data_IF_709300094865
#
_entry.id   IF_709300094865
#
_cell.length_a   1.000
_cell.length_b   1.000
_cell.length_c   1.000
_cell.angle_alpha   90.00
_cell.angle_beta   90.00
_cell.angle_gamma   90.00
#
_symmetry.space_group_name_H-M   'P 1'
#
loop_
_entity.id
_entity.type
_entity.pdbx_description
1 polymer ?
#
# COMPACT_ATOMS: atom_id res chain seq x y z
N UNK A 1 -12.77 3.50 -19.09
CA UNK A 1 -13.29 2.49 -18.15
C UNK A 1 -12.48 1.63 -17.32
N UNK A 2 -12.37 2.39 -15.62
CA UNK A 2 -11.79 1.46 -14.82
C UNK A 2 -12.80 0.24 -14.26
N UNK A 3 -12.40 -1.31 -14.63
CA UNK A 3 -13.71 -2.21 -14.21
C UNK A 3 -13.30 -2.23 -12.62
N UNK A 4 -12.59 -1.87 -12.67
CA UNK A 4 -12.02 -1.67 -10.59
C UNK A 4 -12.82 -0.84 -10.02
N UNK A 5 -13.86 -0.77 -8.83
CA UNK A 5 -14.80 0.03 -8.46
C UNK A 5 -13.52 1.17 -7.52
N UNK A 6 -13.45 2.63 -7.70
CA UNK A 6 -13.04 4.11 -7.49
C UNK A 6 -12.44 3.19 -6.31
N UNK A 7 -12.71 3.16 -5.09
CA UNK A 7 -11.93 2.77 -3.95
C UNK A 7 -10.91 1.55 -4.01
N UNK A 8 -10.78 0.65 -4.74
CA UNK A 8 -9.85 0.17 -4.83
C UNK A 8 -9.10 0.64 -5.68
N UNK A 9 -9.32 1.46 -7.06
CA UNK A 9 -8.69 1.73 -7.92
C UNK A 9 -7.69 2.45 -7.24
N UNK A 10 -7.81 3.53 -6.37
CA UNK A 10 -7.41 4.65 -5.62
C UNK A 10 -6.12 3.84 -4.37
N UNK A 11 -6.29 2.51 -3.80
CA UNK A 11 -5.84 2.49 -2.83
C UNK A 11 -4.92 1.11 -3.47
N UNK A 12 -4.78 0.75 -4.62
CA UNK A 12 -4.02 0.19 -5.47
C UNK A 12 -3.01 1.08 -6.00
N UNK A 13 -3.53 2.94 -6.84
CA UNK A 13 -2.37 3.42 -7.18
C UNK A 13 -1.72 3.57 -6.19
N UNK A 14 -2.02 3.77 -4.61
CA UNK A 14 -0.92 3.88 -3.45
C UNK A 14 -0.16 3.21 -3.24
N UNK A 15 -0.35 1.63 -3.53
CA UNK A 15 0.13 0.64 -3.13
C UNK A 15 1.26 0.57 -4.51
N UNK A 16 0.98 0.44 -5.75
CA UNK A 16 2.02 0.43 -5.99
C UNK A 16 2.74 1.33 -6.47
N UNK A 17 2.80 2.68 -6.26
CA UNK A 17 3.63 3.95 -6.12
C UNK A 17 5.00 3.69 -5.07
N UNK A 18 3.79 3.17 -3.82
CA UNK A 18 5.16 2.64 -2.43
C UNK A 18 5.85 1.54 -2.93
N UNK A 19 5.20 0.59 -3.72
CA UNK A 19 6.31 -0.89 -4.19
C UNK A 19 7.13 -0.52 -5.29
N UNK A 20 6.98 0.63 -6.32
CA UNK A 20 7.66 1.35 -6.69
C UNK A 20 9.26 1.86 -6.63
N UNK A 21 8.86 2.60 -5.46
CA UNK A 21 9.77 3.47 -4.42
C UNK A 21 10.52 2.16 -3.87
N UNK A 22 9.87 1.22 -3.13
CA UNK A 22 10.63 0.19 -2.70
C UNK A 22 11.38 -0.52 -3.50
N UNK A 23 11.75 -0.93 -4.69
CA UNK A 23 12.09 -1.27 -5.99
C UNK A 23 13.15 -0.39 -5.81
N UNK A 24 12.90 0.77 -5.90
CA UNK A 24 14.03 1.66 -6.98
C UNK A 24 15.05 1.67 -5.21
N UNK A 25 15.01 1.55 -4.11
CA UNK A 25 15.85 1.64 -3.17
C UNK A 25 16.49 0.13 -3.54
N UNK A 26 16.20 -0.89 -4.28
CA UNK A 26 16.72 -2.40 -4.00
C UNK A 26 18.64 -2.45 -3.77
N UNK A 27 18.86 -1.84 -3.94
CA UNK A 27 20.34 -1.47 -3.38
C UNK A 27 20.60 -1.34 -1.77
N UNK A 28 19.77 -0.95 -1.23
CA UNK A 28 19.47 -0.69 -0.13
C UNK A 28 18.67 -1.95 1.49
N UNK A 29 17.83 -2.29 0.50
CA UNK A 29 16.89 -2.93 0.83
C UNK A 29 16.75 -4.52 0.60
N UNK A 30 17.61 -4.62 -0.51
CA UNK A 30 17.54 -5.93 -1.32
C UNK A 30 16.41 -6.36 -1.78
N UNK A 31 15.19 -5.81 -2.24
CA UNK A 31 14.08 -5.97 -2.39
C UNK A 31 13.44 -5.58 -3.79
N UNK A 32 14.32 -6.43 -5.10
CA UNK A 32 13.87 -6.51 -6.84
C UNK A 32 12.31 -6.37 -6.55
N UNK A 33 12.13 -5.63 -7.85
CA UNK A 33 10.08 -5.67 -8.32
C UNK A 33 9.79 -7.30 -8.14
N UNK A 34 10.74 -8.24 -8.51
CA UNK A 34 10.21 -9.29 -8.99
C UNK A 34 9.95 -10.31 -7.04
N UNK A 35 11.31 -9.51 -6.61
CA UNK A 35 10.89 -10.05 -4.90
C UNK A 35 9.63 -9.70 -4.43
N UNK A 36 9.32 -8.22 -4.74
CA UNK A 36 7.98 -7.73 -4.52
C UNK A 36 6.44 -8.30 -4.69
N UNK A 37 7.19 -8.51 -6.10
CA UNK A 37 6.06 -9.02 -6.77
C UNK A 37 5.51 -10.86 -6.49
N UNK A 38 6.09 -11.78 -6.14
CA UNK A 38 6.53 -12.65 -5.62
C UNK A 38 5.87 -13.13 -4.31
N UNK A 39 5.92 -11.66 -3.39
CA UNK A 39 5.53 -12.20 -2.24
C UNK A 39 4.11 -11.00 -1.86
N UNK A 40 3.65 -10.35 -2.71
CA UNK A 40 2.85 -9.33 -2.41
C UNK A 40 1.67 -9.95 -3.41
N UNK A 41 1.75 -10.48 -4.57
CA UNK A 41 0.53 -10.61 -5.59
C UNK A 41 -0.46 -11.70 -4.99
N UNK A 42 -0.29 -12.72 -4.36
CA UNK A 42 -1.14 -13.36 -3.74
C UNK A 42 -2.36 -11.97 -2.86
N UNK A 43 -1.63 -11.67 -2.59
CA UNK A 43 -2.19 -11.20 -1.58
C UNK A 43 -2.87 -10.18 -1.87
N UNK A 44 -3.00 -8.97 -3.24
CA UNK A 44 -3.38 -8.07 -3.86
C UNK A 44 -4.08 -8.52 -5.18
N UNK A 45 -4.39 -9.35 -5.37
CA UNK A 45 -4.75 -10.26 -6.43
C UNK A 45 -5.73 -11.10 -6.10
N UNK A 46 -5.75 -11.81 -5.38
CA UNK A 46 -6.35 -12.84 -4.63
C UNK A 46 -6.77 -13.88 -5.91
N UNK A 47 -7.13 -15.18 -5.30
CA UNK A 47 -7.79 -16.25 -5.58
C UNK A 47 -9.02 -16.00 -6.27
N UNK A 48 -9.19 -16.10 -7.48
CA UNK A 48 -10.77 -16.44 -8.11
C UNK A 48 -11.19 -17.40 -7.81
N UNK A 49 -10.93 -18.47 -7.75
CA UNK A 49 -11.65 -19.53 -7.26
C UNK A 49 -10.82 -20.32 -5.95
N UNK A 50 -12.19 -20.22 -5.07
CA UNK A 50 -11.57 -20.76 -3.56
C UNK A 50 -12.04 -22.29 -3.21
N UNK A 51 -12.70 -22.71 -4.34
CA UNK A 51 -13.48 -23.93 -3.99
C UNK A 51 -13.30 -25.28 -4.84
N UNK A 52 -11.94 -25.23 -5.88
CA UNK A 52 -11.69 -25.99 -6.86
C UNK A 52 -9.97 -26.12 -6.92
N UNK A 53 -9.59 -25.71 -5.60
CA UNK A 53 -7.73 -25.78 -5.70
C UNK A 53 -7.17 -26.93 -5.13
N UNK A 54 -8.00 -27.78 -5.21
CA UNK A 54 -7.43 -29.67 -5.01
C UNK A 54 -6.27 -29.76 -6.04
N UNK A 55 -5.52 -29.24 -6.94
CA UNK A 55 -4.84 -30.12 -8.12
C UNK A 55 -3.51 -29.09 -8.09
N UNK A 56 -2.39 -29.27 -7.83
CA UNK A 56 -0.88 -28.93 -7.14
C UNK A 56 -0.49 -28.20 -8.82
N UNK A 57 -1.02 -28.75 -9.54
CA UNK A 57 -0.50 -27.60 -10.69
C UNK A 57 -0.92 -27.00 -11.17
N UNK A 58 -2.57 -26.23 -10.78
CA UNK A 58 -3.37 -25.54 -10.93
C UNK A 58 -2.71 -24.38 -9.77
N UNK A 59 -2.05 -24.94 -8.79
CA UNK A 59 -2.23 -23.67 -7.81
C UNK A 59 -0.45 -22.60 -8.19
N UNK A 60 0.00 -23.71 -8.76
CA UNK A 60 1.67 -23.02 -9.32
C UNK A 60 1.59 -22.32 -10.92
N UNK A 61 0.57 -22.25 -11.43
CA UNK A 61 -0.07 -21.49 -12.53
C UNK A 61 -0.49 -19.98 -12.03
N UNK A 62 -1.36 -20.29 -10.79
CA UNK A 62 -2.06 -19.35 -10.62
C UNK A 62 -0.91 -18.13 -9.76
N UNK A 63 -0.05 -18.64 -8.80
CA UNK A 63 0.61 -18.34 -8.24
C UNK A 63 1.76 -17.67 -9.13
N UNK A 64 2.12 -18.13 -10.17
CA UNK A 64 2.85 -17.58 -11.20
C UNK A 64 1.97 -16.49 -12.52
N UNK A 65 0.90 -16.37 -12.45
CA UNK A 65 0.41 -15.81 -13.37
C UNK A 65 -0.27 -14.37 -12.58
N UNK A 66 -0.27 -14.34 -11.22
CA UNK A 66 -0.62 -13.37 -10.25
C UNK A 66 1.04 -12.66 -10.20
N UNK A 67 1.71 -13.29 -9.78
CA UNK A 67 2.93 -12.39 -9.95
C UNK A 67 3.36 -11.74 -11.24
N UNK A 68 3.23 -12.10 -12.45
CA UNK A 68 3.62 -11.50 -13.70
C UNK A 68 2.42 -10.32 -13.63
N UNK A 69 1.06 -10.53 -13.08
CA UNK A 69 0.50 -9.39 -13.50
C UNK A 69 0.51 -8.19 -12.03
N UNK A 70 1.28 -8.35 -11.27
CA UNK A 70 1.39 -7.48 -10.56
C UNK A 70 3.09 -6.61 -10.70
N UNK A 71 3.56 -7.45 -11.59
CA UNK A 71 4.89 -6.83 -12.15
C UNK A 71 4.69 -6.13 -13.11
N UNK A 72 3.21 -6.37 -13.92
CA UNK A 72 2.94 -5.53 -15.57
C UNK A 72 2.44 -4.58 -14.43
N UNK A 73 1.91 -4.29 -13.18
CA UNK A 73 1.07 -2.98 -12.79
C UNK A 73 2.86 -2.41 -12.21
N UNK A 74 3.57 -2.73 -12.17
CA UNK A 74 4.66 -2.18 -11.91
C UNK A 74 5.57 -1.46 -12.34
N UNK A 75 5.35 -1.93 -13.78
CA UNK A 75 5.93 -1.40 -15.12
C UNK A 75 5.22 0.25 -15.32
N UNK A 76 4.10 -0.26 -14.84
CA UNK A 76 3.01 1.24 -15.37
C UNK A 76 4.01 2.78 -15.11
N UNK A 77 4.16 3.47 -15.38
CA UNK A 77 4.72 4.50 -15.15
C UNK A 77 4.18 5.56 -13.76
N UNK A 78 4.80 5.99 -12.84
CA UNK A 78 4.22 6.51 -11.62
C UNK A 78 3.39 7.81 -11.62
N UNK A 79 3.71 8.06 -13.07
CA UNK A 79 2.37 9.29 -13.14
C UNK A 79 1.05 8.73 -13.51
N UNK A 80 1.40 7.74 -14.13
CA UNK A 80 0.04 7.31 -14.01
C UNK A 80 -0.80 7.22 -13.18
N UNK A 81 -0.32 6.36 -12.24
CA UNK A 81 -1.12 6.19 -10.32
C UNK A 81 -1.17 7.51 -9.51
N UNK A 82 -0.30 8.81 -9.87
CA UNK A 82 -0.45 9.69 -9.37
C UNK A 82 -1.75 10.32 -9.27
N UNK A 83 -2.32 10.45 -10.57
CA UNK A 83 -3.37 11.01 -11.07
C UNK A 83 -4.82 10.31 -10.10
N UNK A 84 -4.76 9.45 -9.78
CA UNK A 84 -5.37 9.16 -8.69
C UNK A 84 -5.25 9.41 -7.15
N UNK A 85 -4.13 9.90 -7.06
CA UNK A 85 -3.70 10.32 -5.24
C UNK A 85 -4.29 11.61 -5.99
N UNK A 86 -3.85 12.60 -6.99
CA UNK A 86 -4.30 13.83 -6.44
C UNK A 86 -5.65 13.97 -6.67
N UNK A 87 -6.17 13.41 -7.84
CA UNK A 87 -7.56 13.36 -7.54
C UNK A 87 -8.99 12.89 -6.14
N UNK A 88 -7.75 11.90 -5.61
CA UNK A 88 -8.86 11.95 -4.24
C UNK A 88 -8.33 13.03 -2.99
N UNK A 89 -6.92 13.85 -3.37
CA UNK A 89 -6.86 14.92 -2.63
C UNK A 89 -7.67 16.43 -3.16
N UNK A 90 -7.82 16.25 -4.04
CA UNK A 90 -8.92 17.46 -4.48
C UNK A 90 -10.17 17.13 -4.21
N UNK A 91 -10.88 15.88 -4.08
CA UNK A 91 -12.03 15.70 -3.30
C UNK A 91 -11.96 15.70 -2.12
N UNK A 92 -11.01 15.68 -1.33
CA UNK A 92 -11.10 15.82 0.22
C UNK A 92 -11.01 17.15 0.40
N UNK A 93 -10.08 18.14 -0.04
CA UNK A 93 -9.86 19.61 0.47
C UNK A 93 -11.54 20.01 -0.37
N UNK A 94 -12.02 19.62 -1.36
CA UNK A 94 -13.12 20.15 -1.71
C UNK A 94 -14.50 20.13 -0.84
N UNK A 95 -14.58 18.64 -0.11
CA UNK A 95 -15.09 18.33 1.10
C UNK A 95 -15.52 18.84 2.14
N UNK A 96 -13.94 19.39 2.64
CA UNK A 96 -13.48 20.01 4.03
C UNK A 96 -13.82 21.67 3.83
N UNK A 97 -13.71 22.05 2.27
CA UNK A 97 -14.27 23.41 2.09
C UNK A 97 -16.14 23.61 2.07
N UNK A 98 -16.56 22.53 2.18
CA UNK A 98 -18.24 22.85 2.18
C UNK A 98 -18.44 22.45 3.59
N UNK A 99 -17.66 22.42 4.48
CA UNK A 99 -18.65 22.07 5.80
C UNK A 99 -17.71 22.86 6.64
N UNK A 100 -18.72 24.38 7.06
CA UNK A 100 -18.17 25.47 7.88
C UNK A 100 -18.40 24.97 9.22
N UNK A 101 -16.90 24.42 9.80
CA UNK A 101 -17.23 24.27 11.04
C UNK A 101 -16.81 22.79 11.82
N UNK A 102 -15.18 22.03 11.52
CA UNK A 102 -14.61 21.40 12.46
C UNK A 102 -13.38 21.78 12.44
N UNK A 103 -12.95 22.46 13.57
CA UNK A 103 -11.69 23.29 13.84
C UNK A 103 -10.67 22.42 14.21
N UNK A 104 -9.47 21.98 13.59
CA UNK A 104 -8.29 22.16 13.95
C UNK A 104 -8.33 21.88 15.52
N UNK A 105 -7.79 20.17 15.84
CA UNK A 105 -8.05 19.70 17.25
C UNK A 105 -7.10 18.51 17.18
N UNK A 106 -6.19 18.16 16.46
CA UNK A 106 -5.70 16.74 16.41
C UNK A 106 -4.29 16.60 15.99
N UNK A 107 -3.30 17.54 16.12
CA UNK A 107 -1.68 17.26 15.77
C UNK A 107 -0.90 17.88 16.76
N UNK A 108 -1.66 18.69 18.28
CA UNK A 108 -0.71 18.74 19.31
C UNK A 108 -1.03 18.03 20.16
N UNK A 109 0.02 16.74 20.20
CA UNK A 109 0.53 15.64 21.06
C UNK A 109 1.62 15.99 21.12
N UNK A 110 2.09 16.71 22.28
CA UNK A 110 3.02 16.32 23.38
C UNK A 110 2.82 15.70 24.08
N UNK A 111 3.89 14.26 24.25
CA UNK A 111 3.62 14.07 25.86
C UNK A 111 5.18 14.11 26.19
N UNK A 112 5.02 15.18 27.34
CA UNK A 112 5.80 15.60 28.26
C UNK A 112 6.81 14.56 28.94
N UNK A 113 8.00 14.33 28.59
CA UNK A 113 8.85 13.24 29.38
C UNK A 113 8.98 13.37 30.62
N UNK A 114 8.05 12.08 31.11
CA UNK A 114 8.17 11.86 33.12
C UNK A 114 8.99 10.59 32.95
N UNK A 115 10.64 10.42 32.42
CA UNK A 115 11.39 9.67 33.15
C UNK A 115 11.49 9.51 34.64
N UNK A 116 11.07 8.38 35.45
CA UNK A 116 11.06 7.98 36.40
C UNK A 116 12.45 7.33 36.54
N UNK A 117 13.00 7.79 37.85
CA UNK A 117 14.91 7.11 37.99
C UNK A 117 14.53 6.12 38.62
N UNK A 118 15.71 4.79 38.09
CA UNK A 118 15.93 3.56 38.74
C UNK A 118 16.64 3.84 39.94
N UNK A 119 16.13 2.73 41.00
CA UNK A 119 16.71 2.96 42.65
C UNK A 119 18.06 2.36 42.32
N UNK A 120 19.05 3.30 42.48
CA UNK A 120 20.11 2.86 43.49
C UNK A 120 20.02 2.13 44.39
N UNK A 121 21.00 0.79 44.27
CA UNK A 121 21.69 0.16 45.05
C UNK A 121 23.00 0.64 45.90
N UNK A 122 22.66 0.93 47.02
CA UNK A 122 23.74 1.84 47.96
C UNK A 122 23.96 0.46 49.01
N UNK A 123 25.39 -0.06 49.12
CA UNK A 123 26.42 -0.55 50.11
C UNK A 123 25.50 -1.60 50.93
#
# INVERSE_FOLDING_TARGET
VFELPAPNCDTLAYIILHLQKVAENSAKNQMLAENLATVLAPTIIGHSNLVNTQIAEDSCKISTNQTIILLRLFKIPSEFWNRFIENNMSAVLAAEARTPGSRTALLSVTPTTNRKPPPTLTS
#
